data_IF_692308397775
#
_entry.id   IF_692308397775
#
_cell.length_a   1.000
_cell.length_b   1.000
_cell.length_c   1.000
_cell.angle_alpha   90.00
_cell.angle_beta   90.00
_cell.angle_gamma   90.00
#
_symmetry.space_group_name_H-M   'P 1'
#
loop_
_entity.id
_entity.type
_entity.pdbx_description
1 polymer ?
#
# COMPACT_ATOMS: atom_id res chain seq x y z
N UNK A 1 15.65 -6.80 0.87
CA UNK A 1 14.66 -7.88 1.66
C UNK A 1 13.61 -7.52 2.09
N UNK A 2 12.87 -7.38 2.60
CA UNK A 2 11.41 -7.76 2.53
C UNK A 2 11.28 -8.13 4.30
N UNK A 3 11.30 -9.22 4.06
CA UNK A 3 11.42 -10.52 5.14
C UNK A 3 12.63 -11.06 6.15
N UNK A 4 13.60 -10.55 5.71
CA UNK A 4 14.62 -11.54 5.70
C UNK A 4 14.94 -13.04 5.18
N UNK A 5 13.94 -13.36 4.74
CA UNK A 5 13.80 -14.92 3.85
C UNK A 5 14.84 -14.58 2.66
N UNK A 6 15.49 -15.59 2.17
CA UNK A 6 16.00 -15.80 0.98
C UNK A 6 15.15 -16.44 -0.18
N UNK A 7 14.00 -17.10 0.29
CA UNK A 7 13.06 -18.36 -0.61
C UNK A 7 12.03 -17.78 -0.60
N UNK A 8 10.89 -17.68 -1.14
CA UNK A 8 9.53 -17.51 -1.25
C UNK A 8 8.63 -18.25 -1.79
N UNK A 9 7.48 -19.01 -1.65
CA UNK A 9 6.16 -19.55 -2.56
C UNK A 9 5.73 -19.00 -2.93
N UNK A 10 5.89 -19.11 -4.76
CA UNK A 10 4.84 -18.40 -5.63
C UNK A 10 3.03 -18.85 -5.68
N UNK A 11 2.83 -19.37 -4.21
CA UNK A 11 1.51 -19.31 -3.98
C UNK A 11 0.33 -17.70 -3.87
N UNK A 12 0.22 -17.43 -4.56
CA UNK A 12 -0.43 -15.67 -4.48
C UNK A 12 -2.11 -16.30 -3.72
N UNK A 13 -2.62 -15.83 -2.70
CA UNK A 13 -3.96 -15.92 -2.94
C UNK A 13 -4.48 -14.79 -2.77
N UNK A 14 -4.19 -13.81 -2.85
CA UNK A 14 -4.79 -12.95 -3.25
C UNK A 14 -5.62 -12.41 -4.26
N UNK A 15 -6.50 -11.67 -4.33
CA UNK A 15 -7.21 -10.85 -5.42
C UNK A 15 -6.50 -10.85 -6.96
N UNK A 16 -5.47 -10.42 -6.46
CA UNK A 16 -4.39 -9.87 -7.37
C UNK A 16 -4.79 -8.62 -7.66
N UNK A 17 -4.25 -8.03 -8.39
CA UNK A 17 -3.94 -6.46 -9.08
C UNK A 17 -5.41 -6.17 -9.40
N UNK A 18 -5.49 -6.96 -10.93
CA UNK A 18 -7.08 -6.37 -10.92
C UNK A 18 -8.20 -6.51 -10.49
N UNK A 19 -8.14 -7.75 -9.97
CA UNK A 19 -9.51 -7.80 -8.27
C UNK A 19 -9.45 -6.78 -7.58
N UNK A 20 -8.20 -6.72 -6.94
CA UNK A 20 -7.98 -5.53 -6.08
C UNK A 20 -9.04 -3.90 -6.94
N UNK A 21 -8.64 -4.14 -7.81
CA UNK A 21 -8.87 -2.83 -8.56
C UNK A 21 -10.75 -2.89 -8.64
N UNK A 22 -11.07 -4.05 -8.79
CA UNK A 22 -12.62 -4.47 -9.21
C UNK A 22 -12.92 -3.64 -8.01
N UNK A 23 -13.10 -4.43 -6.66
CA UNK A 23 -13.17 -4.24 -5.64
C UNK A 23 -13.08 -2.54 -4.98
N UNK A 24 -12.01 -1.89 -5.02
CA UNK A 24 -12.19 -0.84 -4.85
C UNK A 24 -13.03 0.35 -5.93
N UNK A 25 -13.28 -0.27 -7.19
CA UNK A 25 -14.29 0.17 -7.77
C UNK A 25 -15.45 0.03 -7.21
N UNK A 26 -16.27 -0.72 -6.63
CA UNK A 26 -17.15 -1.75 -6.11
C UNK A 26 -17.68 -0.73 -4.70
N UNK A 27 -16.43 -0.57 -4.07
CA UNK A 27 -16.65 0.28 -2.82
C UNK A 27 -17.29 1.82 -2.90
N UNK A 28 -16.08 2.12 -3.70
CA UNK A 28 -16.78 3.63 -4.30
C UNK A 28 -18.40 3.93 -4.35
N UNK A 29 -18.68 3.17 -4.97
CA UNK A 29 -20.21 3.33 -5.43
C UNK A 29 -21.10 3.28 -4.32
N UNK A 30 -20.89 2.76 -2.76
CA UNK A 30 -21.40 2.35 -1.79
C UNK A 30 -21.57 3.35 -0.53
N UNK A 31 -20.76 4.46 -0.51
CA UNK A 31 -21.14 5.16 0.65
C UNK A 31 -21.11 5.07 2.02
N UNK A 32 -20.18 5.34 2.94
CA UNK A 32 -19.50 6.12 3.71
C UNK A 32 -18.49 6.04 4.39
N UNK A 33 -17.65 6.87 3.03
CA UNK A 33 -16.00 6.54 3.63
C UNK A 33 -15.60 7.01 4.40
N UNK A 34 -15.84 6.36 5.63
CA UNK A 34 -15.13 6.72 7.50
C UNK A 34 -13.45 5.50 6.85
N UNK A 35 -13.74 4.59 6.81
CA UNK A 35 -12.88 4.11 6.12
C UNK A 35 -13.08 2.88 5.29
N UNK A 36 -12.79 2.59 4.20
CA UNK A 36 -13.30 1.58 3.05
C UNK A 36 -12.61 -0.20 3.63
N UNK A 37 -12.84 -1.12 3.02
CA UNK A 37 -12.59 -2.64 3.74
C UNK A 37 -10.85 -2.72 2.80
N UNK A 38 -10.78 -3.29 3.68
CA UNK A 38 -8.80 -3.53 3.22
C UNK A 38 -9.05 -4.28 2.32
N UNK A 39 -8.54 -4.41 1.54
CA UNK A 39 -8.44 -5.08 -0.41
C UNK A 39 -7.07 -5.82 -0.08
N UNK A 40 -6.84 -7.11 -0.01
CA UNK A 40 -5.70 -7.97 -0.05
C UNK A 40 -5.45 -7.83 -2.17
N UNK A 41 -4.11 -7.01 -2.47
CA UNK A 41 -3.98 -7.38 -3.74
C UNK A 41 -3.06 -8.59 -3.29
N UNK A 42 -1.75 -8.87 -2.98
CA UNK A 42 -1.11 -9.89 -2.51
C UNK A 42 -0.26 -10.31 -1.52
N UNK A 43 -0.19 -11.42 -0.79
CA UNK A 43 0.26 -12.23 0.08
C UNK A 43 1.43 -13.06 -0.44
N UNK A 44 2.52 -12.86 0.54
CA UNK A 44 3.63 -13.80 0.62
C UNK A 44 3.78 -14.71 1.03
N UNK A 45 4.13 -16.10 1.24
CA UNK A 45 4.70 -16.90 2.25
C UNK A 45 5.49 -17.50 2.04
N UNK A 46 6.06 -17.78 3.11
CA UNK A 46 7.27 -18.33 3.22
C UNK A 46 7.81 -19.57 3.15
N UNK A 47 8.31 -20.19 3.12
CA UNK A 47 8.13 -22.36 2.95
C UNK A 47 7.99 -22.27 4.65
N UNK A 48 8.70 -21.75 5.56
CA UNK A 48 8.25 -22.27 7.13
C UNK A 48 6.61 -21.86 7.37
N UNK A 49 6.18 -21.41 6.86
CA UNK A 49 5.14 -20.75 7.59
C UNK A 49 3.53 -21.36 6.78
N UNK A 50 3.03 -23.04 7.19
CA UNK A 50 2.29 -23.19 6.24
C UNK A 50 1.12 -22.86 6.13
N UNK A 51 0.75 -21.71 6.98
CA UNK A 51 -0.95 -21.87 6.91
C UNK A 51 -1.49 -20.00 7.00
N UNK A 52 -0.11 -19.31 6.98
CA UNK A 52 -0.59 -17.53 7.18
C UNK A 52 0.72 -17.08 6.56
N UNK A 53 0.13 -15.95 5.77
CA UNK A 53 1.21 -14.83 5.48
C UNK A 53 2.39 -14.03 6.72
N UNK A 54 3.37 -13.91 5.34
CA UNK A 54 4.58 -13.70 5.85
C UNK A 54 4.35 -11.81 6.12
N UNK A 55 4.52 -11.58 4.79
CA UNK A 55 3.77 -10.61 4.03
C UNK A 55 2.83 -10.28 3.13
N UNK A 56 1.92 -9.20 3.93
CA UNK A 56 0.74 -9.22 3.39
C UNK A 56 1.08 -7.71 2.90
N UNK A 57 -0.21 -7.21 1.18
CA UNK A 57 -0.34 -5.67 0.68
C UNK A 57 -1.58 -5.37 0.55
N UNK A 58 -1.88 -4.17 1.16
CA UNK A 58 -3.77 -4.09 1.24
C UNK A 58 -3.44 -2.76 0.84
N UNK A 59 -5.28 -2.55 0.48
CA UNK A 59 -5.16 -0.93 -0.13
C UNK A 59 -6.89 -0.76 0.22
N UNK A 60 -6.85 0.36 0.61
CA UNK A 60 -8.52 0.48 1.08
C UNK A 60 -8.44 2.05 0.71
N UNK A 61 -9.82 2.56 -0.22
CA UNK A 61 -10.29 4.06 0.41
C UNK A 61 -10.51 4.30 1.56
N UNK A 62 -9.65 5.76 1.84
CA UNK A 62 -9.57 6.41 3.04
C UNK A 62 -9.84 7.98 3.25
N UNK A 63 -10.72 7.98 3.88
CA UNK A 63 -11.33 9.67 4.12
C UNK A 63 -10.51 10.78 4.66
N UNK A 64 -9.08 10.38 4.27
CA UNK A 64 -8.23 11.48 4.52
C UNK A 64 -7.34 12.22 5.81
N UNK A 65 -8.48 11.76 6.74
CA UNK A 65 -8.33 12.55 8.50
C UNK A 65 -6.93 12.40 8.90
N UNK A 66 -6.12 11.19 8.51
CA UNK A 66 -4.93 10.65 8.92
C UNK A 66 -3.88 12.04 7.62
N UNK A 67 -4.08 12.69 6.93
CA UNK A 67 -2.78 13.26 6.33
C UNK A 67 -1.81 14.48 6.51
N UNK A 68 -3.07 15.38 7.54
CA UNK A 68 -2.67 16.49 8.41
C UNK A 68 -1.92 15.87 9.42
N UNK A 69 -2.03 15.10 10.14
CA UNK A 69 -1.54 14.60 11.34
C UNK A 69 0.16 14.57 11.08
N UNK A 70 0.69 14.82 11.98
CA UNK A 70 2.04 14.72 12.30
C UNK A 70 2.32 13.35 12.96
N UNK A 71 1.50 13.33 13.82
CA UNK A 71 1.58 11.90 15.22
C UNK A 71 1.88 10.61 14.23
N UNK A 72 2.86 9.73 14.30
CA UNK A 72 3.08 8.84 14.50
C UNK A 72 3.52 8.03 15.38
N UNK A 73 3.80 6.61 15.07
CA UNK A 73 4.50 5.49 16.13
C UNK A 73 6.42 5.15 15.62
N UNK A 74 6.97 5.42 17.05
CA UNK A 74 8.31 5.89 16.73
C UNK A 74 9.13 4.87 16.14
N UNK A 75 8.45 3.81 16.11
CA UNK A 75 8.90 2.85 14.83
C UNK A 75 8.95 3.10 13.84
N UNK A 76 8.18 4.15 13.37
CA UNK A 76 7.44 4.43 12.17
C UNK A 76 8.68 5.69 11.57
N UNK A 77 9.02 5.86 10.61
CA UNK A 77 10.37 7.31 9.44
C UNK A 77 9.29 7.82 8.54
N UNK A 78 8.67 8.67 8.35
CA UNK A 78 8.04 9.68 7.11
C UNK A 78 9.08 10.19 6.18
N UNK A 79 8.62 9.71 5.01
CA UNK A 79 8.80 9.57 3.91
C UNK A 79 8.39 10.83 2.70
N UNK A 80 9.20 11.26 1.70
CA UNK A 80 8.54 12.27 0.92
C UNK A 80 7.64 11.34 -0.35
N UNK A 81 6.88 10.48 -0.10
CA UNK A 81 6.37 9.57 -1.11
C UNK A 81 4.87 9.75 -0.99
N UNK A 82 4.34 10.14 -2.01
CA UNK A 82 2.76 10.29 -2.60
C UNK A 82 2.39 11.48 -1.39
N UNK A 83 1.24 11.50 -1.01
CA UNK A 83 0.64 12.10 -0.10
C UNK A 83 1.73 12.18 1.40
N UNK A 84 1.23 11.16 1.79
CA UNK A 84 2.47 10.48 3.10
C UNK A 84 2.81 9.49 3.10
N UNK A 85 3.82 9.14 3.29
CA UNK A 85 4.41 7.67 3.44
C UNK A 85 5.03 7.55 4.36
N UNK A 86 5.23 6.73 5.47
CA UNK A 86 5.44 6.40 6.57
C UNK A 86 5.75 4.83 6.75
N UNK A 87 7.26 4.71 7.17
CA UNK A 87 7.91 3.23 7.11
C UNK A 87 8.36 3.07 8.44
N UNK A 88 7.76 1.45 9.10
CA UNK A 88 9.38 0.79 9.70
C UNK A 88 10.14 -0.49 9.17
N UNK A 89 10.51 -1.04 9.63
CA UNK A 89 11.14 -2.56 9.46
C UNK A 89 10.10 -3.69 9.54
N UNK A 90 9.04 -3.46 10.27
CA UNK A 90 7.89 -4.99 10.18
C UNK A 90 6.49 -3.60 9.51
N UNK A 91 6.51 -2.82 9.42
CA UNK A 91 5.70 -2.26 8.21
C UNK A 91 5.68 -0.54 7.64
N UNK A 92 4.69 -0.39 6.15
CA UNK A 92 5.10 0.83 5.69
C UNK A 92 3.19 0.73 5.61
N UNK A 93 3.14 2.46 5.19
CA UNK A 93 1.74 3.25 4.91
C UNK A 93 2.04 4.25 3.92
N UNK A 94 1.33 4.06 2.90
CA UNK A 94 1.00 5.13 1.82
C UNK A 94 -0.01 5.63 1.48
N UNK A 95 -0.34 6.89 1.68
CA UNK A 95 -1.27 7.66 1.25
C UNK A 95 -1.37 8.02 -0.13
N UNK A 96 -1.97 8.01 -1.42
CA UNK A 96 -1.82 9.04 -2.83
C UNK A 96 -3.28 9.62 -2.77
N UNK A 97 -3.77 10.37 -3.76
CA UNK A 97 -4.72 10.81 -4.42
C UNK A 97 -4.82 9.77 -5.74
N UNK A 98 -5.99 9.46 -5.73
CA UNK A 98 -6.24 9.40 -7.33
C UNK A 98 -7.81 10.02 -7.54
N UNK A 99 -7.61 10.31 -9.04
CA UNK A 99 -8.83 11.54 -9.68
C UNK A 99 -8.79 10.14 -11.07
N UNK A 100 -9.76 9.35 -11.44
CA UNK A 100 -10.17 8.21 -12.46
C UNK A 100 -11.50 8.58 -12.75
N UNK A 101 -12.02 8.43 -13.63
CA UNK A 101 -13.13 8.16 -14.33
C UNK A 101 -13.92 6.81 -13.98
N UNK A 102 -13.07 5.96 -13.67
CA UNK A 102 -13.51 4.95 -13.16
C UNK A 102 -14.01 4.44 -11.82
N UNK A 103 -13.49 5.62 -10.64
CA UNK A 103 -13.74 6.14 -9.36
C UNK A 103 -14.81 7.74 -9.25
N UNK A 104 -16.13 7.34 -9.38
CA UNK A 104 -17.14 8.13 -9.09
C UNK A 104 -17.44 8.75 -10.82
N UNK A 105 -18.71 8.63 -11.07
CA UNK A 105 -19.28 9.20 -12.60
C UNK A 105 -18.45 10.79 -12.34
N UNK A 106 -18.29 11.33 -11.53
CA UNK A 106 -17.85 12.77 -11.98
C UNK A 106 -16.19 12.91 -12.09
N UNK A 107 -15.11 12.63 -12.62
CA UNK A 107 -13.93 12.68 -13.17
C UNK A 107 -12.90 13.96 -12.22
N UNK A 108 -13.57 14.74 -11.17
CA UNK A 108 -13.38 15.85 -10.66
C UNK A 108 -12.98 15.60 -9.00
N UNK A 109 -13.52 14.27 -8.56
CA UNK A 109 -13.37 14.50 -6.94
C UNK A 109 -12.13 13.57 -6.76
N UNK A 110 -10.97 13.62 -6.35
CA UNK A 110 -9.79 13.15 -5.65
C UNK A 110 -10.32 12.37 -4.58
N UNK A 111 -10.42 10.77 -4.62
CA UNK A 111 -10.00 10.05 -3.72
C UNK A 111 -8.49 9.92 -3.43
N UNK A 112 -8.77 9.59 -1.50
CA UNK A 112 -7.56 8.95 -1.18
C UNK A 112 -7.71 7.69 -1.06
N UNK A 113 -6.42 6.81 -1.42
CA UNK A 113 -6.12 5.26 -1.42
C UNK A 113 -5.08 5.48 -0.67
N UNK A 114 -5.34 4.49 0.24
CA UNK A 114 -4.32 4.04 1.43
C UNK A 114 -3.60 2.62 1.31
N UNK A 115 -2.67 2.33 0.98
CA UNK A 115 -1.91 1.07 0.76
C UNK A 115 -1.20 0.75 2.01
N UNK A 116 -1.09 -0.55 2.60
CA UNK A 116 -0.40 -0.91 3.66
C UNK A 116 0.54 -2.13 3.25
N UNK A 117 1.97 -2.36 3.71
CA UNK A 117 2.60 -3.46 3.61
C UNK A 117 2.79 -3.62 5.17
N UNK A 118 2.37 -4.97 5.56
CA UNK A 118 2.47 -5.44 6.87
C UNK A 118 3.68 -6.89 7.00
N UNK A 119 4.57 -7.09 7.74
CA UNK A 119 4.99 -8.35 8.09
C UNK A 119 4.53 -8.81 8.96
N UNK A 120 4.28 -10.09 8.94
CA UNK A 120 3.75 -10.66 10.44
C UNK A 120 4.82 -10.85 11.55
N UNK A 121 5.89 -11.07 11.35
CA UNK A 121 7.40 -11.69 12.37
C UNK A 121 7.83 -10.10 12.26
N UNK A 122 8.29 -9.51 13.02
CA UNK A 122 9.63 -8.38 13.11
C UNK A 122 10.61 -9.01 12.19
N UNK A 123 10.83 -8.62 11.21
CA UNK A 123 11.93 -9.26 9.91
C UNK A 123 13.61 -9.08 10.64
N UNK A 124 14.35 -9.98 10.67
CA UNK A 124 15.90 -10.21 10.75
C UNK A 124 16.56 -9.62 10.32
N UNK A 125 17.56 -8.07 10.49
CA UNK A 125 18.63 -7.76 9.93
C UNK A 125 18.55 -5.95 10.28
N UNK A 126 19.03 -5.53 8.83
CA UNK A 126 19.51 -4.03 9.04
C UNK A 126 17.48 -2.91 8.82
N UNK A 127 16.96 -2.38 10.08
CA UNK A 127 16.13 -2.21 10.15
C UNK A 127 15.74 -0.71 8.95
N UNK A 128 17.27 -0.18 8.83
CA UNK A 128 17.11 0.72 7.38
C UNK A 128 16.73 0.57 6.40
N UNK A 129 17.31 -0.93 5.75
CA UNK A 129 17.31 -1.14 4.71
C UNK A 129 16.10 -1.94 4.42
N UNK A 130 15.48 -2.60 5.62
CA UNK A 130 13.83 -3.16 5.76
C UNK A 130 13.14 -2.19 5.65
N UNK A 131 12.98 -1.24 6.04
CA UNK A 131 12.18 -0.11 6.07
C UNK A 131 11.94 0.25 4.63
N UNK A 132 13.00 0.80 3.95
CA UNK A 132 13.23 1.33 2.59
C UNK A 132 12.73 0.01 1.62
N UNK A 133 12.86 -0.94 1.40
CA UNK A 133 12.30 -2.15 1.47
C UNK A 133 11.34 -2.37 1.07
N UNK A 134 10.22 -2.33 2.38
CA UNK A 134 8.89 -2.38 2.43
C UNK A 134 8.24 -0.88 1.61
N UNK A 135 8.70 -0.24 1.92
CA UNK A 135 8.79 1.54 1.24
C UNK A 135 8.50 1.20 -0.24
N UNK A 136 9.62 0.99 -0.69
CA UNK A 136 9.68 0.62 -2.20
C UNK A 136 8.72 -0.23 -2.41
N UNK A 137 8.51 -1.77 -2.32
CA UNK A 137 7.41 -2.51 -2.44
C UNK A 137 6.23 -1.99 -2.63
N UNK A 138 5.62 -1.08 -1.54
CA UNK A 138 4.37 -0.72 -1.58
C UNK A 138 4.10 0.24 -2.28
N UNK A 139 5.21 1.11 -2.39
CA UNK A 139 4.99 2.28 -3.82
C UNK A 139 5.10 1.66 -5.27
N UNK A 140 5.80 0.39 -5.43
CA UNK A 140 5.53 0.05 -6.83
C UNK A 140 4.04 -0.74 -6.84
N UNK A 141 3.43 -1.31 -5.97
CA UNK A 141 2.77 -1.78 -5.67
C UNK A 141 1.21 -0.93 -6.21
N UNK A 142 1.16 0.12 -4.96
CA UNK A 142 0.02 1.44 -5.07
C UNK A 142 0.15 1.80 -6.82
N UNK A 143 1.70 2.43 -7.24
CA UNK A 143 2.06 2.75 -9.14
C UNK A 143 1.09 1.69 -9.75
N UNK A 144 1.37 0.21 -9.46
CA UNK A 144 0.72 -0.91 -10.72
C UNK A 144 -0.54 -0.28 -10.49
N UNK A 145 -1.32 -0.29 -9.33
CA UNK A 145 -2.55 -0.28 -8.87
C UNK A 145 -3.54 0.96 -9.37
N UNK A 146 -3.04 2.24 -9.29
CA UNK A 146 -2.78 3.24 -9.91
C UNK A 146 -2.71 3.39 -11.17
N UNK A 147 -2.06 2.40 -12.35
CA UNK A 147 -2.47 2.24 -13.31
C UNK A 147 -3.54 1.79 -14.19
N UNK A 148 -3.81 0.61 -12.97
CA UNK A 148 -5.37 -0.49 -13.12
C UNK A 148 -6.59 0.81 -13.25
N UNK A 149 -6.33 1.36 -11.96
CA UNK A 149 -7.89 2.03 -11.19
C UNK A 149 -7.98 3.59 -12.29
N UNK A 150 -6.62 3.79 -13.39
CA UNK A 150 -6.51 4.56 -14.25
C UNK A 150 -6.54 6.21 -13.28
N UNK A 151 -5.66 6.05 -12.71
CA UNK A 151 -5.37 7.19 -11.53
C UNK A 151 -4.71 8.34 -12.58
N UNK A 152 -5.14 10.05 -12.71
CA UNK A 152 -4.37 10.67 -13.46
C UNK A 152 -2.48 10.82 -12.94
N UNK A 153 -2.06 10.58 -13.82
CA UNK A 153 -0.36 10.32 -13.50
C UNK A 153 0.23 9.74 -12.26
N UNK A 154 -1.00 8.61 -12.59
CA UNK A 154 -0.41 7.14 -11.88
C UNK A 154 -0.88 7.89 -9.96
N UNK A 155 -1.81 8.62 -9.94
CA UNK A 155 -1.58 8.89 -8.63
C UNK A 155 -0.47 9.89 -7.83
N UNK A 156 0.05 10.89 -9.11
CA UNK A 156 1.70 11.33 -8.67
C UNK A 156 2.64 10.19 -7.99
N UNK A 157 2.22 9.18 -8.43
CA UNK A 157 3.58 8.45 -7.72
C UNK A 157 4.24 8.04 -9.02
N UNK A 158 5.60 7.50 -8.71
CA UNK A 158 6.63 7.08 -9.60
C UNK A 158 7.22 5.69 -9.55
N UNK A 159 7.20 5.20 -10.52
CA UNK A 159 7.88 3.29 -10.52
C UNK A 159 8.88 3.52 -9.85
N UNK A 160 9.92 4.25 -9.58
CA UNK A 160 11.05 4.12 -8.92
C UNK A 160 11.03 5.12 -7.41
N UNK A 161 10.87 4.65 -6.46
CA UNK A 161 10.77 5.39 -5.27
C UNK A 161 12.06 6.45 -5.21
N UNK A 162 11.86 7.98 -5.02
CA UNK A 162 13.28 8.15 -4.67
C UNK A 162 12.98 8.41 -2.51
N UNK A 163 13.39 7.85 -1.64
CA UNK A 163 13.42 7.83 -0.42
C UNK A 163 13.86 8.47 0.60
N UNK A 164 13.45 9.78 0.14
CA UNK A 164 13.54 10.99 0.92
C UNK A 164 12.78 11.28 1.85
N UNK A 165 13.46 11.14 3.16
CA UNK A 165 13.14 11.49 4.49
C UNK A 165 12.12 13.19 4.67
N UNK A 166 10.73 12.86 5.75
CA UNK A 166 10.21 14.10 5.31
C UNK A 166 10.41 15.10 6.38
#
# INVERSE_FOLDING_TARGET
MVTGASEFDPEGTGEGLEGAAETLKAEFGQTDVSTGTEVELCSVYTSDSSDLDDVSVEFALDGGEFLDSSEHADELTPYKVGRKALAGSKRASLYFECVSPLLGGQAEKAVILRGEISNRDEPTGDVQQLREANLTLLNAAAFALAGELRCEKQGGLSETATLDRA
#
